data_IF_322457845557
#
_entry.id   IF_322457845557
#
_cell.length_a   1.000
_cell.length_b   1.000
_cell.length_c   1.000
_cell.angle_alpha   90.00
_cell.angle_beta   90.00
_cell.angle_gamma   90.00
#
_symmetry.space_group_name_H-M   'P 1'
#
loop_
_entity.id
_entity.type
_entity.pdbx_description
1 polymer ?
#
# COMPACT_ATOMS: atom_id res chain seq x y z
N UNK A 1 -3.07 1.26 -26.91
CA UNK A 1 -1.85 1.39 -27.26
C UNK A 1 -1.03 0.01 -27.66
N UNK A 2 -0.45 0.22 -28.65
CA UNK A 2 0.59 -1.08 -28.88
C UNK A 2 1.54 -0.85 -27.99
N UNK A 3 1.98 -1.86 -26.72
CA UNK A 3 3.71 -1.87 -26.14
C UNK A 3 4.23 -2.12 -26.62
N UNK A 4 5.41 -1.25 -26.34
CA UNK A 4 6.91 -0.76 -27.30
C UNK A 4 7.87 -2.05 -27.32
N UNK A 5 8.80 -2.35 -28.04
CA UNK A 5 9.64 -3.48 -27.85
C UNK A 5 10.67 -3.21 -26.68
N UNK A 6 10.70 -2.23 -25.96
CA UNK A 6 11.73 -1.80 -24.91
C UNK A 6 10.83 -2.01 -23.91
N UNK A 7 9.21 -1.86 -23.48
CA UNK A 7 8.48 -2.35 -22.41
C UNK A 7 7.89 -3.67 -22.68
N UNK A 8 8.52 -4.53 -23.50
CA UNK A 8 8.78 -5.97 -23.79
C UNK A 8 9.68 -6.46 -23.25
N UNK A 9 11.14 -5.88 -23.70
CA UNK A 9 12.14 -6.35 -22.99
C UNK A 9 12.73 -5.96 -21.71
N UNK A 10 11.59 -4.64 -21.32
CA UNK A 10 12.01 -4.71 -19.52
C UNK A 10 10.82 -5.79 -18.95
N UNK A 11 9.78 -6.13 -19.50
CA UNK A 11 8.74 -7.16 -18.96
C UNK A 11 9.39 -8.47 -18.94
N UNK A 12 10.27 -9.20 -19.78
CA UNK A 12 11.20 -9.92 -19.79
C UNK A 12 12.26 -10.27 -19.19
N UNK A 13 12.95 -9.19 -18.68
CA UNK A 13 14.02 -9.10 -17.61
C UNK A 13 13.44 -9.06 -15.95
N UNK A 14 12.42 -8.74 -16.14
CA UNK A 14 11.12 -8.81 -14.68
C UNK A 14 11.06 -10.48 -14.19
N UNK A 15 10.63 -11.15 -15.29
CA UNK A 15 10.22 -13.08 -15.41
C UNK A 15 11.87 -13.31 -14.53
N UNK A 16 12.90 -13.31 -14.82
CA UNK A 16 14.50 -13.79 -14.07
C UNK A 16 14.18 -13.45 -12.40
N UNK A 17 13.75 -12.42 -11.95
CA UNK A 17 14.07 -11.87 -10.76
C UNK A 17 12.85 -12.14 -9.30
N UNK A 18 11.71 -12.26 -10.74
CA UNK A 18 10.67 -12.50 -9.35
C UNK A 18 10.37 -13.85 -9.52
N UNK A 19 10.56 -14.73 -9.36
CA UNK A 19 10.04 -16.84 -9.71
C UNK A 19 8.66 -16.78 -9.76
N UNK A 20 8.37 -16.37 -11.25
CA UNK A 20 7.17 -16.30 -11.69
C UNK A 20 5.69 -15.77 -10.68
N UNK A 21 6.67 -15.16 -9.49
CA UNK A 21 5.38 -15.01 -8.92
C UNK A 21 4.05 -13.97 -9.40
N UNK A 22 4.68 -12.86 -10.44
CA UNK A 22 3.55 -12.50 -11.11
C UNK A 22 2.23 -12.84 -11.83
N UNK A 23 2.79 -14.38 -12.29
CA UNK A 23 1.55 -14.81 -12.50
C UNK A 23 0.66 -15.38 -11.66
N UNK A 24 0.89 -15.43 -10.60
CA UNK A 24 -0.06 -15.55 -9.16
C UNK A 24 -0.90 -14.04 -8.73
N UNK A 25 0.01 -13.23 -8.98
CA UNK A 25 -0.64 -11.62 -8.26
C UNK A 25 -1.46 -10.64 -9.41
N UNK A 26 -2.54 -10.27 -8.88
CA UNK A 26 -2.85 -9.47 -9.63
C UNK A 26 -2.38 -7.43 -9.96
N UNK A 27 -1.74 -7.12 -11.12
CA UNK A 27 -1.14 -6.02 -11.31
C UNK A 27 -1.77 -5.69 -11.76
N UNK A 28 -2.43 -3.95 -11.35
CA UNK A 28 -3.23 -2.73 -12.05
C UNK A 28 -1.93 -1.57 -12.14
N UNK A 29 -1.99 -0.87 -13.33
CA UNK A 29 -0.89 0.07 -13.63
C UNK A 29 -2.47 1.40 -13.24
N UNK A 30 -1.83 2.68 -13.13
CA UNK A 30 -2.55 3.21 -13.28
C UNK A 30 -2.06 4.94 -13.91
N UNK A 31 -2.31 5.60 -14.75
CA UNK A 31 -2.19 7.07 -15.16
C UNK A 31 -1.46 7.91 -14.15
N UNK A 32 -2.04 7.80 -13.00
CA UNK A 32 -1.60 8.73 -12.11
C UNK A 32 -1.75 8.47 -10.39
N UNK A 33 -1.36 8.97 -9.46
CA UNK A 33 -1.49 8.11 -8.13
C UNK A 33 -2.58 8.70 -7.99
N UNK A 34 -3.14 9.70 -8.41
CA UNK A 34 -4.71 10.35 -7.94
C UNK A 34 -5.79 9.10 -8.42
N UNK A 35 -5.23 8.27 -9.52
CA UNK A 35 -6.15 7.35 -9.97
C UNK A 35 -6.20 6.51 -9.23
N UNK A 36 -4.97 5.46 -8.56
CA UNK A 36 -4.67 4.87 -7.65
C UNK A 36 -5.50 5.00 -6.28
N UNK A 37 -5.50 5.97 -6.08
CA UNK A 37 -5.98 6.50 -4.34
C UNK A 37 -7.55 6.50 -4.56
N UNK A 38 -7.95 6.87 -5.98
CA UNK A 38 -9.26 6.98 -5.99
C UNK A 38 -9.54 5.34 -5.93
N UNK A 39 -9.40 4.65 -7.00
CA UNK A 39 -9.70 3.26 -6.96
C UNK A 39 -9.57 2.31 -5.61
N UNK A 40 -8.67 2.58 -4.61
CA UNK A 40 -8.24 2.17 -3.35
C UNK A 40 -9.18 2.32 -2.51
N UNK A 41 -9.57 3.78 -2.61
CA UNK A 41 -10.92 4.32 -1.66
C UNK A 41 -12.50 3.31 -2.29
N UNK A 42 -12.61 3.42 -3.42
CA UNK A 42 -13.52 2.84 -3.79
C UNK A 42 -13.65 1.39 -3.34
N UNK A 43 -12.49 0.51 -3.63
CA UNK A 43 -12.29 -0.70 -3.00
C UNK A 43 -12.31 0.00 -1.35
N UNK A 44 -12.59 0.39 -0.71
CA UNK A 44 -12.63 0.41 0.89
C UNK A 44 -11.51 0.11 1.57
N UNK A 45 -10.54 0.60 0.82
CA UNK A 45 -8.83 0.45 1.75
C UNK A 45 -8.87 1.19 2.44
N UNK A 46 -8.17 1.40 4.06
CA UNK A 46 -7.70 2.05 4.31
C UNK A 46 -6.36 2.40 3.90
N UNK A 47 -5.50 3.34 3.96
CA UNK A 47 -4.43 3.86 2.73
C UNK A 47 -3.33 4.47 4.14
N UNK A 48 -2.39 3.62 4.37
CA UNK A 48 -1.26 3.73 4.92
C UNK A 48 0.58 4.20 3.97
N UNK A 49 0.72 5.46 4.10
CA UNK A 49 2.16 5.53 3.11
C UNK A 49 3.55 5.44 4.30
N UNK A 50 4.38 4.42 3.93
CA UNK A 50 5.57 4.82 4.62
C UNK A 50 5.86 6.03 4.10
N UNK A 51 6.70 6.81 5.58
CA UNK A 51 7.15 7.76 5.32
C UNK A 51 8.47 8.15 6.55
N UNK A 52 9.26 8.47 6.19
CA UNK A 52 10.76 9.13 7.42
C UNK A 52 10.61 9.96 7.75
N UNK A 53 9.64 11.03 8.34
CA UNK A 53 9.08 11.72 8.76
C UNK A 53 9.06 11.71 10.54
N UNK A 54 8.87 12.19 10.97
CA UNK A 54 9.02 12.33 12.67
C UNK A 54 7.63 12.19 13.25
N UNK A 55 6.51 12.43 12.00
CA UNK A 55 5.67 12.37 12.48
C UNK A 55 4.83 10.80 11.96
N UNK A 56 5.65 9.97 11.16
CA UNK A 56 5.29 8.71 11.05
C UNK A 56 5.27 7.59 12.44
N UNK A 57 4.11 7.27 12.17
CA UNK A 57 3.45 6.20 13.19
C UNK A 57 4.61 4.88 13.17
N UNK A 58 5.39 4.35 13.93
CA UNK A 58 6.27 3.19 13.99
C UNK A 58 5.45 2.43 13.72
N UNK A 59 5.28 0.87 12.69
CA UNK A 59 4.95 -0.18 12.98
C UNK A 59 4.78 -1.50 13.95
N UNK A 60 4.42 -0.62 14.97
CA UNK A 60 4.85 -1.61 16.51
C UNK A 60 3.40 -1.63 16.84
N UNK A 61 2.90 -2.60 17.75
CA UNK A 61 1.58 -2.27 18.12
C UNK A 61 1.54 -1.35 19.83
N UNK A 62 2.34 -1.05 20.41
CA UNK A 62 2.11 0.21 21.11
C UNK A 62 2.06 1.53 20.30
N UNK A 63 2.44 1.66 19.34
CA UNK A 63 2.50 2.88 18.95
C UNK A 63 1.00 3.07 17.74
N UNK A 64 0.94 1.98 17.27
CA UNK A 64 -0.60 1.50 16.49
C UNK A 64 -1.70 1.75 17.53
N UNK A 65 -1.73 1.26 19.02
CA UNK A 65 -2.63 1.08 19.72
C UNK A 65 -3.17 2.76 20.14
N UNK A 66 -1.71 3.38 20.10
CA UNK A 66 -1.68 4.95 20.96
C UNK A 66 -2.15 5.66 20.10
N UNK A 67 -1.94 5.65 18.82
CA UNK A 67 -2.90 6.19 17.32
C UNK A 67 -4.48 6.36 17.60
N UNK A 68 -4.94 4.98 17.76
CA UNK A 68 -5.98 4.62 17.83
C UNK A 68 -7.08 5.03 18.89
N UNK A 69 -6.08 5.09 20.00
CA UNK A 69 -7.27 5.69 20.91
C UNK A 69 -7.28 6.99 21.15
N UNK A 70 -6.52 8.04 20.53
CA UNK A 70 -6.59 9.40 20.07
C UNK A 70 -7.61 9.84 19.44
N UNK A 71 -8.48 8.73 18.49
CA UNK A 71 -8.94 8.82 17.22
C UNK A 71 -10.70 8.72 18.10
N UNK A 72 -10.72 9.69 19.33
CA UNK A 72 -11.96 9.43 19.60
C UNK A 72 -13.59 9.00 18.63
N UNK A 73 -13.62 8.91 17.62
CA UNK A 73 -14.79 8.55 16.43
C UNK A 73 -14.75 7.34 15.94
N UNK A 74 -14.00 6.63 15.94
CA UNK A 74 -13.74 5.05 15.15
C UNK A 74 -13.66 4.15 16.07
N UNK A 75 -14.32 3.55 17.29
CA UNK A 75 -14.29 2.46 17.48
C UNK A 75 -14.04 1.19 17.24
N UNK A 76 -12.49 1.21 17.80
CA UNK A 76 -12.63 -0.41 17.18
C UNK A 76 -13.45 -1.37 17.56
N UNK A 77 -14.15 -2.29 16.45
CA UNK A 77 -14.62 -3.30 16.97
C UNK A 77 -14.31 -4.47 17.58
N UNK A 78 -15.06 -4.13 18.77
CA UNK A 78 -14.56 -4.74 20.38
C UNK A 78 -14.28 -6.24 20.09
N UNK A 79 -14.14 -6.68 19.14
CA UNK A 79 -13.85 -8.11 18.98
C UNK A 79 -12.60 -8.63 19.41
N UNK A 80 -13.01 -9.72 20.59
CA UNK A 80 -11.26 -10.13 21.55
C UNK A 80 -10.50 -11.12 20.80
N UNK A 81 -9.18 -10.09 19.70
CA UNK A 81 -8.00 -10.42 19.97
C UNK A 81 -7.12 -9.38 18.85
N UNK A 82 -6.52 -8.21 19.27
CA UNK A 82 -5.53 -7.81 18.56
C UNK A 82 -5.31 -7.17 17.23
N UNK A 83 -6.77 -7.10 16.78
CA UNK A 83 -6.79 -6.39 15.59
C UNK A 83 -6.57 -5.08 15.55
N UNK A 84 -4.97 -4.92 15.28
CA UNK A 84 -4.52 -3.21 14.91
C UNK A 84 -4.44 -3.02 13.44
N UNK A 85 -4.49 -3.75 12.70
CA UNK A 85 -4.53 -3.51 11.48
C UNK A 85 -5.68 -3.48 10.92
N UNK A 86 -6.39 -2.45 9.91
CA UNK A 86 -7.27 -2.39 9.29
C UNK A 86 -7.96 -3.86 7.99
N UNK A 87 -8.63 -4.52 8.07
CA UNK A 87 -9.59 -5.45 7.54
C UNK A 87 -9.26 -5.12 5.86
N UNK A 88 -8.88 -4.17 5.66
CA UNK A 88 -8.69 -3.79 4.36
C UNK A 88 -7.46 -2.82 3.89
N UNK A 89 -6.02 -3.21 3.99
CA UNK A 89 -4.90 -2.19 4.32
C UNK A 89 -4.88 -2.34 3.00
N UNK A 90 -3.75 -1.10 2.58
CA UNK A 90 -3.43 -0.69 1.57
C UNK A 90 -2.18 -0.44 2.03
N UNK A 91 -0.77 -0.51 1.45
CA UNK A 91 0.56 -0.08 1.87
C UNK A 91 1.02 0.44 0.84
N UNK A 92 0.95 2.01 0.72
CA UNK A 92 1.92 2.86 -0.33
C UNK A 92 3.20 3.02 -0.28
N UNK A 93 4.12 2.71 -0.91
CA UNK A 93 5.58 2.65 -0.83
C UNK A 93 5.88 4.15 -2.09
N UNK A 94 6.70 4.66 -1.37
CA UNK A 94 7.25 5.59 -2.23
C UNK A 94 8.70 5.24 -3.48
N UNK A 95 9.10 6.03 -3.90
CA UNK A 95 10.27 5.67 -5.11
C UNK A 95 11.46 6.03 -4.71
N UNK A 96 12.82 5.46 -5.00
CA UNK A 96 14.04 5.10 -4.02
C UNK A 96 14.28 6.50 -3.74
N UNK A 97 14.26 7.38 -4.99
CA UNK A 97 15.02 8.44 -4.37
C UNK A 97 14.27 9.69 -3.65
N UNK A 98 12.67 9.56 -3.48
CA UNK A 98 11.75 10.63 -3.00
C UNK A 98 10.85 10.37 -1.86
N UNK A 99 10.63 9.00 -1.23
CA UNK A 99 9.76 9.00 -0.72
C UNK A 99 8.23 9.02 -1.50
N UNK A 100 7.10 8.77 -0.59
CA UNK A 100 5.80 8.96 -1.00
C UNK A 100 5.57 10.53 -0.89
N UNK A 101 4.96 10.93 -2.32
CA UNK A 101 5.20 12.82 -2.49
C UNK A 101 3.36 12.25 -3.02
#
# INVERSE_FOLDING_TARGET
RCATDYELKARTAHHVFAQKATEWLTLREFDSTAECLAALKEDQRTVWATDLSQDAVCLTPEDLRSQYSNDMNDTPRQDSNNDLLPNRLAIVFGTESVGCT
#
